data_IF_248726417793
#
_entry.id   IF_248726417793
#
_cell.length_a   1.000
_cell.length_b   1.000
_cell.length_c   1.000
_cell.angle_alpha   90.00
_cell.angle_beta   90.00
_cell.angle_gamma   90.00
#
_symmetry.space_group_name_H-M   'P 1'
#
loop_
_entity.id
_entity.type
_entity.pdbx_description
1 polymer ?
#
# COMPACT_ATOMS: atom_id res chain seq x y z
N UNK A 1 -5.97 33.98 36.67
CA UNK A 1 -7.44 34.29 36.81
C UNK A 1 -7.94 35.42 35.56
N UNK A 2 -9.54 34.54 35.28
CA UNK A 2 -9.57 34.86 33.80
C UNK A 2 -10.67 36.58 33.88
N UNK A 3 -11.11 36.89 32.86
CA UNK A 3 -12.06 37.29 32.63
C UNK A 3 -12.71 37.18 31.42
N UNK A 4 -14.49 37.84 31.20
CA UNK A 4 -15.67 37.17 31.60
C UNK A 4 -15.89 36.25 30.01
N UNK A 5 -17.32 35.22 30.51
CA UNK A 5 -18.62 35.19 29.64
C UNK A 5 -19.19 36.34 29.76
N UNK A 6 -19.83 36.64 28.90
CA UNK A 6 -21.41 37.55 28.53
C UNK A 6 -22.12 37.01 27.90
N UNK A 7 -23.67 37.02 28.51
CA UNK A 7 -24.65 35.88 28.26
C UNK A 7 -25.82 36.38 27.23
N UNK A 8 -26.16 35.44 27.04
CA UNK A 8 -27.22 35.73 26.02
C UNK A 8 -28.56 36.98 26.47
N UNK A 9 -28.85 37.72 25.17
CA UNK A 9 -30.21 37.95 25.44
C UNK A 9 -31.24 37.60 24.24
N UNK A 10 -31.70 37.19 24.45
CA UNK A 10 -33.66 36.75 23.65
C UNK A 10 -34.72 38.34 23.68
N UNK A 11 -34.91 38.15 22.33
CA UNK A 11 -35.51 39.14 22.22
C UNK A 11 -36.88 38.83 21.52
N UNK A 12 -38.23 38.50 21.85
CA UNK A 12 -39.26 38.67 21.49
C UNK A 12 -40.47 39.51 21.23
N UNK A 13 -40.43 39.61 19.96
CA UNK A 13 -42.08 40.66 19.75
C UNK A 13 -42.75 39.82 18.84
N UNK A 14 -44.16 39.64 19.83
CA UNK A 14 -45.92 39.23 19.61
C UNK A 14 -45.98 39.76 18.27
N UNK A 15 -47.57 39.93 17.23
CA UNK A 15 -48.84 38.94 17.99
C UNK A 15 -49.16 39.26 16.46
N UNK A 16 -50.02 38.04 16.05
CA UNK A 16 -51.64 38.44 15.88
C UNK A 16 -51.88 37.74 14.98
N UNK A 17 -53.13 36.48 15.12
CA UNK A 17 -54.69 36.09 14.75
C UNK A 17 -54.20 35.24 13.55
N UNK A 18 -54.85 34.30 13.36
CA UNK A 18 -55.99 32.97 13.53
C UNK A 18 -56.82 32.93 11.61
N UNK A 19 -56.54 31.86 11.44
CA UNK A 19 -57.47 31.38 11.31
C UNK A 19 -57.45 29.54 11.10
N UNK A 20 -58.44 29.08 11.57
CA UNK A 20 -58.44 27.51 11.41
C UNK A 20 -59.04 26.51 10.44
N UNK A 21 -58.36 25.45 10.76
CA UNK A 21 -59.26 24.27 10.73
C UNK A 21 -58.99 23.02 10.74
N UNK A 22 -59.74 21.77 10.98
CA UNK A 22 -59.42 20.96 11.53
C UNK A 22 -59.20 19.29 11.00
N UNK A 23 -58.19 18.57 11.56
CA UNK A 23 -58.04 17.37 10.91
C UNK A 23 -56.60 16.20 11.24
N UNK A 24 -57.22 15.14 12.42
CA UNK A 24 -56.57 14.08 12.50
C UNK A 24 -54.73 13.95 12.32
N UNK A 25 -54.67 12.94 14.04
CA UNK A 25 -53.69 12.80 14.13
C UNK A 25 -52.55 11.67 13.52
N UNK A 26 -51.58 11.67 13.99
CA UNK A 26 -50.72 10.46 13.73
C UNK A 26 -48.83 10.87 14.16
N UNK A 27 -48.82 9.82 15.08
CA UNK A 27 -47.39 9.84 15.38
C UNK A 27 -46.37 8.80 14.81
N UNK A 28 -44.94 9.63 14.68
CA UNK A 28 -43.88 8.92 13.87
C UNK A 28 -43.34 7.85 12.74
N UNK A 29 -42.72 7.88 12.05
CA UNK A 29 -41.00 8.21 12.48
C UNK A 29 -40.55 8.78 11.40
N UNK A 30 -39.51 9.47 11.68
CA UNK A 30 -38.47 9.67 10.20
C UNK A 30 -38.42 9.35 9.71
N UNK A 31 -38.01 9.79 8.56
CA UNK A 31 -37.37 9.63 7.06
C UNK A 31 -35.72 9.00 7.08
N UNK A 32 -35.40 8.03 6.84
CA UNK A 32 -34.51 7.42 6.79
C UNK A 32 -34.28 7.97 5.40
N UNK A 33 -32.82 8.67 5.07
CA UNK A 33 -32.33 8.76 3.69
C UNK A 33 -31.81 7.70 3.20
N UNK A 34 -32.50 7.39 2.30
CA UNK A 34 -31.33 6.07 1.40
C UNK A 34 -30.55 6.30 0.78
N UNK A 35 -29.29 6.72 0.59
CA UNK A 35 -28.35 6.77 0.61
C UNK A 35 -28.10 4.73 -0.32
N UNK A 36 -28.38 5.28 -1.75
CA UNK A 36 -27.67 3.37 -2.59
C UNK A 36 -26.09 3.93 -2.95
N UNK A 37 -25.51 3.32 -2.26
CA UNK A 37 -24.11 3.33 -2.23
C UNK A 37 -23.81 2.74 -3.90
N UNK A 38 -23.54 3.46 -5.22
CA UNK A 38 -23.36 2.74 -6.41
C UNK A 38 -22.13 2.51 -6.08
N UNK A 39 -21.72 1.01 -6.79
CA UNK A 39 -20.20 0.85 -6.74
C UNK A 39 -19.40 1.05 -8.23
N UNK A 40 -18.70 2.14 -7.80
CA UNK A 40 -17.83 2.53 -8.96
C UNK A 40 -16.77 3.12 -8.28
N UNK A 41 -15.56 2.37 -8.83
CA UNK A 41 -14.12 2.40 -8.01
C UNK A 41 -14.13 4.13 -7.91
N UNK A 42 -13.61 4.65 -7.09
CA UNK A 42 -12.78 6.07 -7.14
C UNK A 42 -11.60 6.03 -8.43
N UNK A 43 -11.60 5.92 -9.36
CA UNK A 43 -10.63 6.64 -10.25
C UNK A 43 -10.40 7.95 -9.86
N UNK A 44 -9.14 8.21 -9.64
CA UNK A 44 -8.95 10.04 -9.62
C UNK A 44 -8.29 10.15 -10.83
N UNK A 45 -8.89 10.58 -11.22
CA UNK A 45 -7.96 11.63 -13.01
C UNK A 45 -7.30 12.75 -12.36
N UNK A 46 -6.24 12.67 -12.71
CA UNK A 46 -5.36 13.44 -12.92
C UNK A 46 -5.47 15.59 -12.72
N UNK A 47 -5.50 15.51 -11.60
CA UNK A 47 -5.95 17.21 -11.42
C UNK A 47 -5.42 17.87 -10.11
N UNK A 48 -4.32 18.55 -10.08
CA UNK A 48 -4.05 19.35 -9.02
C UNK A 48 -4.35 18.89 -7.48
N UNK A 49 -3.22 18.08 -6.48
CA UNK A 49 -3.39 18.13 -5.29
C UNK A 49 -1.74 18.36 -5.11
N UNK A 50 -1.44 19.66 -4.19
CA UNK A 50 0.13 19.34 -3.63
C UNK A 50 0.57 18.61 -2.83
N UNK A 51 0.77 17.55 -3.29
CA UNK A 51 1.28 16.41 -2.39
C UNK A 51 2.19 15.40 -3.65
N UNK A 52 2.70 16.23 -4.78
CA UNK A 52 3.76 14.75 -5.76
C UNK A 52 4.97 15.46 -4.97
N UNK A 53 5.24 14.93 -4.18
CA UNK A 53 7.13 14.40 -4.49
C UNK A 53 7.29 13.61 -5.30
N UNK A 54 6.87 13.46 -6.30
CA UNK A 54 7.18 12.43 -7.35
C UNK A 54 6.62 13.02 -8.82
N UNK A 55 7.25 14.01 -8.99
CA UNK A 55 7.04 14.60 -10.51
C UNK A 55 7.99 15.37 -10.87
N UNK A 56 8.88 14.87 -11.94
CA UNK A 56 9.59 15.91 -12.71
C UNK A 56 11.11 16.48 -12.63
N UNK A 57 12.39 15.71 -12.49
CA UNK A 57 13.50 16.70 -13.52
C UNK A 57 13.53 15.85 -14.66
N UNK A 58 13.47 16.48 -15.59
CA UNK A 58 13.52 16.48 -17.29
C UNK A 58 13.85 17.66 -17.36
N UNK A 59 15.53 18.07 -18.10
CA UNK A 59 15.99 18.23 -19.23
C UNK A 59 16.58 19.64 -18.93
N UNK A 60 18.08 19.73 -17.77
CA UNK A 60 18.74 20.48 -17.87
C UNK A 60 19.82 19.89 -18.66
N UNK A 61 20.37 19.72 -20.00
CA UNK A 61 22.19 19.35 -20.37
C UNK A 61 23.15 19.58 -19.51
N UNK A 62 23.26 18.81 -18.28
CA UNK A 62 24.32 18.78 -17.36
C UNK A 62 24.81 17.37 -17.50
N UNK A 63 25.73 16.55 -17.93
CA UNK A 63 26.51 15.69 -17.80
C UNK A 63 27.11 15.53 -15.98
N UNK A 64 25.91 14.49 -15.37
CA UNK A 64 26.02 14.08 -13.98
C UNK A 64 26.81 13.50 -14.18
N UNK A 65 27.96 13.17 -13.41
CA UNK A 65 28.86 11.97 -13.38
C UNK A 65 28.25 11.17 -12.32
N UNK A 66 27.50 9.73 -13.00
CA UNK A 66 27.27 8.65 -12.36
C UNK A 66 28.76 8.11 -11.90
N UNK A 67 29.04 8.62 -11.11
CA UNK A 67 30.46 7.92 -10.68
C UNK A 67 30.32 6.26 -10.98
N UNK A 68 31.32 5.58 -11.85
CA UNK A 68 31.28 4.10 -11.71
C UNK A 68 31.99 3.70 -10.45
N UNK A 69 30.22 3.02 -9.58
CA UNK A 69 30.79 2.06 -8.31
C UNK A 69 29.17 0.92 -8.55
N UNK A 70 29.44 0.84 -10.02
CA UNK A 70 28.04 -0.49 -10.25
C UNK A 70 29.20 -1.67 -9.52
N UNK A 71 28.81 -1.69 -8.32
CA UNK A 71 29.21 -2.80 -7.75
C UNK A 71 28.27 -3.92 -7.73
N UNK A 72 28.80 -4.92 -9.25
CA UNK A 72 27.78 -5.66 -9.67
C UNK A 72 28.09 -6.92 -9.58
N UNK A 73 28.04 -7.24 -8.04
CA UNK A 73 27.62 -8.00 -6.94
C UNK A 73 26.22 -8.97 -7.35
N UNK A 74 26.28 -10.19 -7.73
CA UNK A 74 25.02 -10.87 -8.42
C UNK A 74 24.16 -11.28 -7.21
N UNK A 75 22.99 -10.98 -7.14
CA UNK A 75 21.40 -11.45 -6.85
C UNK A 75 21.80 -12.87 -6.18
N UNK A 76 21.63 -13.05 -5.17
CA UNK A 76 21.90 -14.27 -4.29
C UNK A 76 20.08 -14.40 -4.08
N UNK A 77 19.71 -16.33 -4.32
CA UNK A 77 18.72 -16.77 -3.88
C UNK A 77 18.29 -17.12 -2.59
N UNK A 78 19.15 -16.49 -1.86
CA UNK A 78 18.84 -16.22 0.33
C UNK A 78 18.78 -15.26 0.56
N UNK A 79 17.82 -14.72 1.50
CA UNK A 79 17.57 -14.06 2.38
C UNK A 79 19.05 -13.47 3.00
N UNK A 80 19.49 -12.21 2.72
CA UNK A 80 20.90 -11.64 3.65
C UNK A 80 20.55 -11.77 4.70
N UNK A 81 21.57 -11.58 5.66
CA UNK A 81 21.40 -11.53 7.67
C UNK A 81 20.82 -10.20 7.76
N UNK A 82 19.92 -9.51 7.36
CA UNK A 82 19.13 -8.31 7.75
C UNK A 82 18.20 -8.82 8.82
N UNK A 83 18.26 -8.48 9.85
CA UNK A 83 17.33 -8.69 10.79
C UNK A 83 15.95 -8.23 10.54
N UNK A 84 15.08 -9.48 11.10
CA UNK A 84 13.24 -8.98 10.76
C UNK A 84 12.95 -9.08 8.94
N UNK A 85 13.89 -9.10 7.98
CA UNK A 85 13.85 -9.59 6.88
C UNK A 85 13.77 -11.35 6.62
N UNK A 86 12.19 -11.70 5.68
CA UNK A 86 12.12 -12.89 5.87
C UNK A 86 11.80 -13.30 4.26
N UNK A 87 12.56 -14.37 3.59
CA UNK A 87 12.12 -14.44 1.91
C UNK A 87 11.96 -15.84 2.01
N UNK A 88 10.50 -16.43 1.24
CA UNK A 88 10.23 -17.92 0.45
C UNK A 88 9.92 -18.05 -0.64
N UNK A 89 10.82 -18.31 -1.46
CA UNK A 89 11.45 -18.17 -2.96
C UNK A 89 9.76 -18.67 -3.88
N UNK A 90 9.25 -19.77 -3.14
CA UNK A 90 7.89 -20.52 -3.75
C UNK A 90 6.97 -20.36 -2.80
N UNK A 91 6.29 -19.79 -2.39
CA UNK A 91 5.12 -20.08 -1.41
C UNK A 91 3.88 -19.50 -2.00
N UNK A 92 3.88 -19.38 -2.91
CA UNK A 92 2.53 -19.18 -4.10
C UNK A 92 1.96 -19.99 -4.43
N UNK A 93 0.93 -21.23 -4.27
CA UNK A 93 0.92 -22.31 -4.94
C UNK A 93 0.34 -21.42 -6.61
N UNK A 94 1.05 -21.85 -7.75
CA UNK A 94 1.07 -21.86 -9.33
C UNK A 94 -0.26 -21.28 -9.79
N UNK A 95 -0.59 -21.82 -9.38
CA UNK A 95 -2.73 -21.83 -9.82
C UNK A 95 -3.03 -20.37 -9.46
N UNK A 96 -3.02 -20.23 -8.27
CA UNK A 96 -3.43 -18.89 -7.32
C UNK A 96 -2.44 -17.60 -7.93
N UNK A 97 -1.51 -17.80 -8.14
CA UNK A 97 -0.42 -16.52 -8.54
C UNK A 97 -0.51 -16.63 -9.99
N UNK A 98 -1.57 -17.57 -11.12
CA UNK A 98 -1.28 -17.27 -12.26
C UNK A 98 -2.76 -16.28 -12.95
N UNK A 99 -4.26 -17.33 -11.35
CA UNK A 99 -5.11 -16.45 -11.48
C UNK A 99 -4.89 -14.99 -10.88
N UNK A 100 -4.55 -14.70 -10.17
CA UNK A 100 -4.56 -13.21 -9.39
C UNK A 100 -3.58 -12.53 -10.27
N UNK A 101 -2.77 -12.77 -10.59
CA UNK A 101 -1.76 -11.73 -11.95
C UNK A 101 -2.42 -11.79 -13.11
N UNK A 102 -3.66 -12.98 -13.93
CA UNK A 102 -4.32 -12.50 -14.35
C UNK A 102 -5.68 -11.67 -14.55
N UNK A 103 -6.46 -11.70 -13.04
CA UNK A 103 -7.32 -10.60 -12.76
C UNK A 103 -6.57 -9.24 -12.56
N UNK A 104 -5.65 -8.79 -12.07
CA UNK A 104 -4.61 -7.80 -11.85
C UNK A 104 -5.00 -7.49 -13.60
N UNK A 105 -4.59 -7.73 -14.11
CA UNK A 105 -3.96 -7.50 -15.31
C UNK A 105 -4.59 -7.24 -16.23
N UNK A 106 -6.02 -8.14 -16.49
CA UNK A 106 -7.36 -7.59 -17.19
C UNK A 106 -8.01 -6.64 -16.53
N UNK A 107 -8.13 -6.24 -15.01
CA UNK A 107 -8.64 -5.18 -14.41
C UNK A 107 -7.93 -4.03 -14.52
N UNK A 108 -6.56 -4.05 -13.72
CA UNK A 108 -6.23 -2.50 -13.46
C UNK A 108 -5.51 -2.73 -14.48
N UNK A 109 -4.24 -2.61 -15.39
CA UNK A 109 -3.62 -2.53 -16.00
C UNK A 109 -3.57 -2.82 -17.71
N UNK A 110 -5.09 -2.76 -17.75
CA UNK A 110 -5.25 -2.74 -19.50
C UNK A 110 -5.35 -1.49 -19.89
N UNK A 111 -5.00 -0.66 -19.04
CA UNK A 111 -4.56 0.96 -20.05
C UNK A 111 -3.12 1.34 -19.93
N UNK A 112 -2.88 1.57 -20.91
CA UNK A 112 -1.22 1.90 -21.34
C UNK A 112 -0.96 3.12 -20.39
N UNK A 113 0.05 3.45 -20.03
CA UNK A 113 0.73 4.69 -18.84
C UNK A 113 0.46 3.92 -17.43
N UNK A 114 -0.86 2.89 -16.95
CA UNK A 114 -0.84 2.44 -15.65
C UNK A 114 -0.34 1.95 -15.49
N UNK A 115 0.53 1.81 -14.05
CA UNK A 115 1.66 0.95 -13.62
C UNK A 115 1.41 0.70 -11.96
N UNK A 116 0.73 1.46 -11.56
CA UNK A 116 0.38 1.59 -10.12
C UNK A 116 -1.10 1.17 -9.77
N UNK A 117 -1.60 0.97 -8.45
CA UNK A 117 -2.64 0.69 -8.19
C UNK A 117 -2.54 0.48 -6.85
N UNK A 118 -3.52 1.75 -6.03
CA UNK A 118 -3.70 1.23 -4.38
C UNK A 118 -5.13 0.74 -4.14
N UNK A 119 -5.39 -0.15 -3.93
CA UNK A 119 -6.53 -0.22 -2.89
C UNK A 119 -6.51 -0.26 -1.37
N UNK A 120 -7.41 -0.23 -0.84
CA UNK A 120 -7.80 0.36 0.75
C UNK A 120 -9.17 -1.12 1.11
N UNK A 121 -8.39 -1.43 2.00
CA UNK A 121 -9.59 -2.27 2.86
C UNK A 121 -10.15 -1.07 4.30
N UNK A 122 -11.22 -2.04 4.72
CA UNK A 122 -12.04 -0.75 5.56
C UNK A 122 -11.93 -1.00 6.76
N UNK A 123 -11.56 0.06 7.75
CA UNK A 123 -11.21 0.21 8.78
C UNK A 123 -12.06 -1.20 10.09
N UNK A 124 -12.23 -1.75 11.21
CA UNK A 124 -12.73 -3.18 11.78
C UNK A 124 -13.79 -2.13 12.73
N UNK A 125 -13.92 -0.74 13.05
CA UNK A 125 -14.95 -0.02 13.43
C UNK A 125 -16.14 -0.05 12.64
N UNK A 126 -16.11 -0.49 11.22
CA UNK A 126 -17.13 -0.60 10.61
C UNK A 126 -18.63 -1.65 10.67
N UNK A 127 -17.79 -2.59 11.68
CA UNK A 127 -18.47 -4.10 11.42
C UNK A 127 -17.90 -5.05 10.90
N UNK A 128 -17.16 -4.60 9.50
CA UNK A 128 -16.55 -5.15 8.95
C UNK A 128 -15.44 -6.07 8.75
N UNK A 129 -14.54 -6.77 8.37
CA UNK A 129 -13.16 -7.39 8.06
C UNK A 129 -12.42 -6.51 7.50
N UNK A 130 -11.47 -6.07 8.12
CA UNK A 130 -10.50 -4.41 7.78
C UNK A 130 -9.77 -5.23 6.49
N UNK A 131 -10.55 -6.51 5.90
CA UNK A 131 -10.12 -6.75 4.51
C UNK A 131 -10.93 -6.48 3.18
N UNK A 132 -12.16 -5.78 3.95
CA UNK A 132 -13.25 -6.17 2.79
C UNK A 132 -13.33 -5.51 1.94
N UNK A 133 -12.47 -4.06 1.92
CA UNK A 133 -11.99 -3.05 0.67
C UNK A 133 -11.44 -3.76 -0.90
N UNK A 134 -10.60 -4.53 -0.28
CA UNK A 134 -10.27 -5.50 -1.33
C UNK A 134 -10.81 -6.68 -1.81
N UNK A 135 -10.25 -6.75 -3.35
CA UNK A 135 -11.16 -7.47 -4.21
C UNK A 135 -11.00 -9.31 -3.87
N UNK A 136 -12.11 -9.90 -4.05
CA UNK A 136 -11.78 -11.70 -3.50
C UNK A 136 -10.96 -11.97 -3.61
N UNK A 137 -10.51 -12.42 -5.00
CA UNK A 137 -9.07 -12.97 -4.86
C UNK A 137 -7.82 -12.20 -4.51
N UNK A 138 -7.75 -11.13 -4.15
CA UNK A 138 -6.75 -10.89 -3.53
C UNK A 138 -6.92 -11.09 -1.42
N UNK A 139 -8.29 -11.04 -1.23
CA UNK A 139 -8.01 -11.43 -0.02
C UNK A 139 -8.00 -13.18 0.02
N UNK A 140 -8.28 -13.89 -1.14
CA UNK A 140 -7.84 -15.13 -0.96
C UNK A 140 -6.37 -15.36 -0.93
N UNK A 141 -5.55 -14.57 -1.76
CA UNK A 141 -4.57 -14.51 -1.95
C UNK A 141 -3.82 -14.46 -0.73
N UNK A 142 -4.50 -13.30 -0.21
CA UNK A 142 -3.63 -13.24 1.73
C UNK A 142 -4.32 -13.75 2.68
N UNK A 143 -5.29 -14.49 2.62
CA UNK A 143 -5.37 -15.81 3.35
C UNK A 143 -4.45 -16.72 3.12
N UNK A 144 -4.10 -17.00 2.06
CA UNK A 144 -3.47 -18.23 1.74
C UNK A 144 -1.61 -17.88 1.90
N UNK A 145 -1.02 -16.66 1.89
CA UNK A 145 0.35 -16.34 2.17
C UNK A 145 -0.28 -16.43 4.16
N UNK A 146 -1.44 -15.63 4.54
CA UNK A 146 -0.88 -15.87 6.17
C UNK A 146 -1.22 -17.53 6.50
N UNK A 147 -1.50 -18.26 5.96
CA UNK A 147 -1.60 -19.85 6.49
C UNK A 147 -0.31 -20.59 6.06
N UNK A 148 0.47 -20.06 4.78
CA UNK A 148 1.65 -20.76 4.71
C UNK A 148 2.54 -20.33 5.32
N UNK A 149 2.46 -18.69 5.76
CA UNK A 149 3.45 -18.34 6.29
C UNK A 149 3.99 -18.46 7.87
N UNK A 150 2.57 -19.10 8.32
CA UNK A 150 2.71 -19.60 9.46
C UNK A 150 3.31 -20.63 10.02
N UNK A 151 3.97 -21.79 8.65
CA UNK A 151 5.21 -22.46 9.05
C UNK A 151 6.07 -22.15 9.15
N UNK A 152 6.60 -20.77 8.23
CA UNK A 152 7.97 -20.81 7.58
C UNK A 152 8.64 -19.16 8.58
N UNK A 153 7.65 -18.89 9.83
CA UNK A 153 7.76 -17.41 10.12
C UNK A 153 8.01 -18.01 11.96
N UNK A 154 8.73 -16.92 13.07
CA UNK A 154 8.31 -16.67 13.94
C UNK A 154 6.52 -16.37 14.23
N UNK A 155 6.16 -16.77 15.70
CA UNK A 155 4.50 -16.78 15.81
C UNK A 155 4.59 -15.30 16.19
N UNK A 156 5.33 -14.68 16.53
CA UNK A 156 4.99 -12.99 16.77
C UNK A 156 5.48 -12.57 15.52
N UNK A 157 6.57 -12.88 14.81
CA UNK A 157 6.20 -11.89 13.34
C UNK A 157 5.07 -12.25 12.77
N UNK A 158 3.97 -13.71 12.71
CA UNK A 158 3.43 -14.08 11.99
C UNK A 158 2.01 -13.13 12.75
N UNK A 159 2.30 -13.10 13.59
CA UNK A 159 0.87 -12.41 14.59
C UNK A 159 1.34 -11.00 14.30
N UNK A 160 2.36 -10.27 14.44
CA UNK A 160 2.47 -8.70 13.70
C UNK A 160 1.99 -8.64 12.24
N UNK A 161 1.96 -9.66 11.19
CA UNK A 161 1.85 -9.71 9.86
C UNK A 161 0.46 -9.67 9.58
N UNK A 162 -0.35 -10.92 10.45
CA UNK A 162 -1.67 -11.35 10.45
C UNK A 162 -2.55 -11.12 11.78
N UNK A 163 -2.75 -10.23 12.51
CA UNK A 163 -2.76 -10.27 13.98
C UNK A 163 -4.82 -11.49 13.99
N UNK A 164 -5.06 -11.55 14.84
CA UNK A 164 -6.21 -12.50 15.33
C UNK A 164 -7.24 -11.32 15.34
N UNK A 165 -6.97 -10.06 16.14
CA UNK A 165 -8.02 -9.13 15.86
C UNK A 165 -7.93 -7.81 15.35
N UNK A 166 -7.32 -7.50 14.21
CA UNK A 166 -6.98 -6.07 13.37
C UNK A 166 -7.74 -5.22 13.90
N UNK A 167 -7.36 -3.74 13.82
CA UNK A 167 -7.83 -2.87 14.51
C UNK A 167 -7.92 -1.98 13.64
N UNK A 168 -6.69 -1.86 12.09
CA UNK A 168 -6.51 -0.99 11.34
C UNK A 168 -6.64 -1.01 9.76
N UNK A 169 -6.70 -0.36 8.99
CA UNK A 169 -7.11 -1.08 7.75
C UNK A 169 -5.63 -1.09 6.99
N UNK A 170 -5.82 -2.17 6.01
CA UNK A 170 -5.12 -2.77 5.53
C UNK A 170 -5.03 -2.37 3.75
N UNK A 171 -3.94 -1.66 3.65
CA UNK A 171 -3.66 -1.16 2.42
C UNK A 171 -3.14 -2.50 1.43
N UNK A 172 -2.96 -2.59 0.02
CA UNK A 172 -2.64 -3.69 -0.62
C UNK A 172 -2.51 -2.36 -2.07
N UNK A 173 -0.62 -2.21 -2.27
CA UNK A 173 -0.13 -1.39 -3.42
C UNK A 173 -0.05 -2.26 -4.36
N UNK A 174 -0.22 -2.33 -5.46
CA UNK A 174 -0.03 -2.84 -7.17
C UNK A 174 0.99 -2.46 -8.13
N UNK A 175 2.15 -2.84 -7.98
CA UNK A 175 3.20 -2.42 -9.17
C UNK A 175 2.96 -3.36 -9.98
N UNK A 176 3.34 -2.83 -11.31
CA UNK A 176 3.57 -3.01 -12.52
C UNK A 176 5.11 -2.45 -12.95
N UNK A 177 6.03 -3.65 -13.38
CA UNK A 177 7.68 -3.29 -14.01
C UNK A 177 7.23 -4.08 -15.51
N UNK A 178 7.68 -2.99 -15.96
CA UNK A 178 8.21 -3.87 -18.00
C UNK A 178 9.82 -4.22 -17.44
N UNK A 179 10.43 -4.75 -18.80
CA UNK A 179 12.25 -4.66 -18.70
C UNK A 179 12.33 -3.84 -19.04
N UNK A 180 13.49 -3.34 -17.55
CA UNK A 180 13.93 -2.12 -18.00
C UNK A 180 12.98 -0.94 -16.32
N UNK A 181 12.24 -1.06 -16.03
CA UNK A 181 11.75 -0.48 -15.43
C UNK A 181 12.06 -1.05 -13.70
N UNK A 182 11.46 0.38 -13.04
CA UNK A 182 12.07 0.11 -11.29
C UNK A 182 12.01 0.90 -10.56
N UNK A 183 12.18 0.73 -9.37
CA UNK A 183 11.99 2.03 -8.28
C UNK A 183 13.37 2.36 -7.65
N UNK A 184 13.10 3.99 -7.26
CA UNK A 184 14.11 4.26 -6.52
C UNK A 184 14.43 3.32 -4.98
N UNK A 185 15.33 3.92 -4.72
CA UNK A 185 15.48 3.30 -3.33
C UNK A 185 15.12 3.86 -1.90
N UNK A 186 13.97 3.50 -1.32
CA UNK A 186 13.69 3.88 -0.44
C UNK A 186 12.47 2.95 0.90
N UNK A 187 12.54 3.72 1.45
CA UNK A 187 11.88 2.97 2.78
C UNK A 187 10.33 3.24 2.62
N UNK A 188 9.41 2.61 3.33
CA UNK A 188 7.59 2.91 2.75
C UNK A 188 7.59 3.56 3.80
N UNK A 189 6.98 4.81 3.28
CA UNK A 189 6.60 5.77 4.09
C UNK A 189 6.40 5.56 5.59
N UNK A 190 7.10 5.80 6.59
CA UNK A 190 7.43 5.59 7.80
C UNK A 190 6.27 6.21 8.79
N UNK A 191 6.07 7.46 8.32
CA UNK A 191 4.56 8.08 9.01
C UNK A 191 3.40 7.69 8.47
N UNK A 192 3.19 6.85 7.44
CA UNK A 192 1.77 6.63 7.34
C UNK A 192 1.67 5.21 7.74
N UNK A 193 2.82 3.96 7.93
CA UNK A 193 2.73 2.19 7.05
C UNK A 193 3.39 1.78 8.67
N UNK A 194 2.43 1.01 9.27
CA UNK A 194 3.43 0.30 10.35
C UNK A 194 4.51 -0.55 10.12
N UNK A 195 4.71 -1.42 10.87
CA UNK A 195 5.99 -2.34 10.76
C UNK A 195 4.93 -3.40 10.37
N UNK A 196 5.63 -4.44 9.56
CA UNK A 196 5.05 -5.35 9.18
C UNK A 196 5.03 -5.40 7.50
N UNK A 197 5.47 -5.44 6.59
CA UNK A 197 5.50 -5.39 5.12
C UNK A 197 5.16 -6.60 4.45
N UNK A 198 4.15 -7.23 3.54
CA UNK A 198 4.20 -8.29 3.05
C UNK A 198 4.70 -8.25 1.40
N UNK A 199 5.29 -8.69 0.61
CA UNK A 199 5.42 -8.00 -0.67
C UNK A 199 5.35 -9.23 -1.56
N UNK A 200 4.20 -9.76 -2.27
CA UNK A 200 4.38 -11.06 -3.04
C UNK A 200 4.69 -10.29 -4.59
N UNK A 201 5.35 -11.56 -5.63
CA UNK A 201 5.97 -11.34 -6.52
C UNK A 201 5.18 -12.31 -7.96
N UNK A 202 4.77 -11.70 -8.50
CA UNK A 202 4.07 -12.53 -9.65
C UNK A 202 4.63 -12.11 -11.11
N UNK A 203 4.08 -12.78 -11.86
CA UNK A 203 4.70 -13.17 -13.87
C UNK A 203 6.22 -13.50 -13.43
N UNK A 204 6.86 -12.54 -13.13
CA UNK A 204 7.99 -12.65 -13.80
C UNK A 204 9.29 -12.04 -12.35
N UNK A 205 10.55 -12.59 -12.39
CA UNK A 205 11.46 -12.10 -11.19
C UNK A 205 11.91 -10.98 -11.46
N UNK A 206 12.76 -10.51 -10.62
CA UNK A 206 13.76 -9.73 -10.60
C UNK A 206 14.94 -9.43 -9.42
N UNK A 207 16.08 -8.38 -9.17
CA UNK A 207 17.00 -8.27 -8.49
C UNK A 207 16.17 -7.36 -7.39
N UNK A 208 16.14 -7.44 -6.14
CA UNK A 208 15.79 -6.00 -4.94
C UNK A 208 17.11 -5.94 -4.30
N UNK A 209 17.72 -4.74 -4.35
CA UNK A 209 18.74 -4.12 -3.91
C UNK A 209 18.04 -3.78 -2.21
N UNK A 210 19.24 -4.41 -1.26
CA UNK A 210 18.95 -3.72 0.02
C UNK A 210 19.86 -2.56 0.48
N UNK A 211 19.92 -1.46 0.72
CA UNK A 211 20.96 -0.86 1.47
C UNK A 211 20.49 -0.31 2.64
N UNK A 212 21.48 -0.07 3.36
CA UNK A 212 21.07 0.37 4.96
C UNK A 212 21.22 1.84 4.71
N UNK A 213 20.23 2.32 5.51
CA UNK A 213 19.64 3.67 5.45
C UNK A 213 20.87 4.88 6.32
N UNK A 214 21.27 4.87 7.04
CA UNK A 214 22.20 5.48 7.87
C UNK A 214 24.16 5.45 7.30
N UNK A 215 24.27 4.74 6.29
CA UNK A 215 25.75 4.39 6.36
C UNK A 215 26.06 4.84 4.77
N UNK A 216 25.49 6.25 4.48
CA UNK A 216 25.47 6.13 2.78
C UNK A 216 25.60 5.22 1.80
N UNK A 217 25.14 3.53 2.17
CA UNK A 217 25.30 2.85 0.97
C UNK A 217 26.29 2.10 1.11
N UNK A 218 27.04 1.95 2.31
CA UNK A 218 28.44 1.34 1.95
C UNK A 218 28.34 0.06 1.82
N UNK A 219 26.80 -0.64 2.42
CA UNK A 219 26.58 -2.43 2.21
C UNK A 219 25.60 -2.46 1.47
N UNK A 220 25.60 -2.60 0.60
CA UNK A 220 24.22 -2.72 -0.46
C UNK A 220 24.51 -4.80 -0.56
N UNK A 221 23.20 -5.13 -0.85
CA UNK A 221 22.84 -6.52 -1.19
C UNK A 221 21.88 -6.49 -2.01
N UNK A 222 22.08 -7.88 -3.11
CA UNK A 222 21.12 -8.00 -3.65
C UNK A 222 20.27 -9.71 -3.67
N UNK A 223 18.96 -9.59 -3.60
CA UNK A 223 18.19 -10.29 -3.39
C UNK A 223 17.11 -10.81 -4.44
N UNK A 224 17.34 -12.05 -5.07
CA UNK A 224 15.88 -12.40 -6.33
C UNK A 224 15.14 -12.41 -5.70
N UNK A 225 14.00 -12.07 -6.15
CA UNK A 225 12.54 -12.40 -5.79
C UNK A 225 12.17 -13.17 -7.40
N UNK A 226 12.01 -14.23 -7.49
CA UNK A 226 11.39 -15.18 -8.14
C UNK A 226 9.76 -14.56 -8.46
N UNK A 227 9.18 -15.21 -9.20
CA UNK A 227 8.01 -15.26 -9.57
C UNK A 227 7.00 -16.15 -8.10
N UNK A 228 6.12 -16.13 -7.87
CA UNK A 228 5.63 -16.84 -6.66
C UNK A 228 6.54 -16.88 -5.17
N UNK A 229 7.36 -15.84 -5.06
CA UNK A 229 7.93 -15.69 -3.45
C UNK A 229 7.10 -14.50 -2.80
N UNK A 230 6.92 -14.54 -1.66
CA UNK A 230 7.02 -13.65 -0.94
C UNK A 230 7.56 -13.27 0.37
N UNK A 231 8.28 -12.10 0.15
CA UNK A 231 9.05 -10.86 0.95
C UNK A 231 8.48 -10.83 2.45
N UNK A 232 9.34 -10.55 3.54
CA UNK A 232 8.18 -9.90 4.59
C UNK A 232 9.64 -8.89 5.11
N UNK A 233 8.69 -7.87 5.17
CA UNK A 233 10.00 -7.04 5.78
C UNK A 233 9.56 -6.40 7.60
N UNK A 234 9.70 -6.61 8.49
CA UNK A 234 9.46 -6.38 9.85
C UNK A 234 11.25 -5.45 10.65
N UNK A 235 10.46 -4.46 11.11
CA UNK A 235 11.67 -4.02 12.70
C UNK A 235 12.92 -3.60 11.97
N UNK A 236 13.72 -4.09 11.82
CA UNK A 236 14.78 -3.21 11.54
C UNK A 236 15.00 -2.85 9.81
N UNK A 237 14.54 -4.43 9.31
CA UNK A 237 14.57 -4.66 8.21
C UNK A 237 13.69 -3.72 7.63
N UNK A 238 12.23 -3.61 7.97
CA UNK A 238 11.21 -2.37 7.63
C UNK A 238 11.88 -0.92 7.17
N UNK A 239 12.74 -0.27 8.72
CA UNK A 239 13.51 0.73 9.15
C UNK A 239 14.57 1.49 8.59
N UNK A 240 15.34 0.39 9.04
CA UNK A 240 16.93 0.46 8.90
C UNK A 240 17.57 0.36 7.39
N UNK A 241 16.80 -0.73 6.45
CA UNK A 241 17.11 -0.63 5.33
C UNK A 241 16.23 0.08 4.38
N UNK A 242 16.38 0.75 2.96
CA UNK A 242 15.85 1.44 1.91
C UNK A 242 16.24 0.38 1.43
N UNK A 243 15.02 -0.72 0.53
CA UNK A 243 14.63 -1.16 -0.73
C UNK A 243 14.65 -0.60 -2.01
N UNK A 244 15.29 -1.13 -3.18
CA UNK A 244 14.99 -0.65 -4.65
C UNK A 244 14.86 -1.68 -5.45
N UNK A 245 14.13 -1.85 -6.54
CA UNK A 245 14.50 -2.46 -7.97
C UNK A 245 15.35 -1.48 -8.87
N UNK A 246 16.43 -2.17 -9.62
CA UNK A 246 17.39 -1.02 -10.50
C UNK A 246 17.00 -1.64 -11.72
N UNK A 247 16.94 0.16 -12.89
CA UNK A 247 16.37 0.17 -14.03
C UNK A 247 17.20 -0.81 -14.77
N UNK A 248 16.88 -2.34 -15.26
CA UNK A 248 17.78 -3.02 -16.07
C UNK A 248 16.82 -3.65 -17.12
N UNK A 249 17.31 -4.54 -18.05
CA UNK A 249 16.56 -5.93 -18.09
C UNK A 249 16.91 -7.13 -18.11
N UNK A 250 17.68 -7.58 -17.13
CA UNK A 250 18.10 -8.98 -16.88
C UNK A 250 19.09 -8.47 -15.56
N UNK A 251 18.92 -9.45 -14.91
CA UNK A 251 19.77 -9.97 -13.50
C UNK A 251 21.00 -11.14 -13.50
N UNK A 252 22.33 -10.60 -13.02
CA UNK A 252 23.05 -11.66 -12.86
C UNK A 252 22.87 -12.70 -11.46
N UNK A 253 22.44 -13.62 -11.08
CA UNK A 253 21.80 -14.53 -10.13
C UNK A 253 23.19 -15.14 -10.09
N UNK A 254 23.69 -15.16 -8.61
CA UNK A 254 24.72 -16.21 -8.08
C UNK A 254 23.97 -17.40 -7.92
N UNK A 255 24.66 -18.56 -8.87
CA UNK A 255 24.27 -20.14 -9.38
C UNK A 255 23.55 -20.36 -10.96
N UNK A 256 23.06 -19.07 -10.92
CA UNK A 256 21.90 -19.60 -12.00
C UNK A 256 22.51 -18.61 -13.06
N UNK A 257 23.25 -17.64 -13.49
CA UNK A 257 24.29 -16.68 -14.51
C UNK A 257 22.99 -15.69 -14.76
N UNK A 258 22.60 -15.25 -15.87
CA UNK A 258 21.99 -14.23 -15.96
C UNK A 258 20.53 -14.19 -16.27
N UNK A 259 19.66 -13.93 -15.84
CA UNK A 259 18.32 -13.83 -15.96
C UNK A 259 17.74 -12.67 -16.70
N UNK A 260 17.45 -12.80 -17.71
CA UNK A 260 16.18 -12.01 -18.18
C UNK A 260 15.11 -11.39 -17.63
N UNK A 261 14.82 -10.45 -17.49
CA UNK A 261 13.18 -9.99 -16.95
C UNK A 261 12.04 -9.93 -17.87
N UNK A 262 11.64 -10.51 -17.44
CA UNK A 262 9.90 -10.16 -18.05
C UNK A 262 8.89 -9.29 -17.26
N UNK A 263 7.99 -9.13 -17.76
CA UNK A 263 6.62 -8.65 -16.82
C UNK A 263 6.70 -9.35 -15.06
N UNK A 264 6.97 -8.12 -14.36
CA UNK A 264 6.70 -8.42 -13.15
C UNK A 264 5.65 -7.39 -12.96
N UNK A 265 4.92 -8.20 -11.61
CA UNK A 265 3.95 -7.57 -11.06
C UNK A 265 3.81 -7.94 -9.77
N UNK A 266 4.08 -6.71 -8.48
CA UNK A 266 4.25 -7.09 -6.58
C UNK A 266 3.03 -6.65 -6.60
N UNK A 267 2.51 -7.13 -5.28
CA UNK A 267 1.33 -6.93 -4.58
C UNK A 267 2.26 -6.69 -2.98
N UNK A 268 1.97 -5.92 -2.93
CA UNK A 268 2.63 -5.01 -1.43
C UNK A 268 1.28 -5.13 -0.17
N UNK A 269 1.25 -5.54 0.66
CA UNK A 269 0.38 -5.74 1.96
C UNK A 269 1.17 -4.88 3.28
N UNK A 270 0.47 -3.83 3.79
CA UNK A 270 0.77 -2.88 4.79
C UNK A 270 -0.20 -2.39 5.44
N UNK A 271 0.13 -2.45 6.63
CA UNK A 271 -1.34 -1.79 7.97
C UNK A 271 -0.86 -0.16 7.88
N UNK A 272 -2.08 0.67 7.73
CA UNK A 272 -2.14 1.82 8.12
C UNK A 272 -1.68 1.55 9.68
N UNK A 273 -1.27 2.85 10.06
CA UNK A 273 -1.10 3.58 11.31
C UNK A 273 -2.27 5.00 11.64
N UNK A 274 -1.94 4.47 13.12
CA UNK A 274 -3.40 5.33 13.71
C UNK A 274 -3.77 6.51 13.05
N UNK A 275 -5.06 7.29 12.46
CA UNK A 275 -5.24 8.20 11.74
C UNK A 275 -4.57 8.39 10.38
N UNK A 276 -3.94 7.63 10.22
CA UNK A 276 -3.24 7.89 8.44
C UNK A 276 -4.58 7.40 7.17
N UNK A 277 -5.39 6.95 8.12
CA UNK A 277 -6.99 6.72 7.60
C UNK A 277 -7.68 7.85 6.84
N UNK A 278 -6.99 8.68 6.94
CA UNK A 278 -7.85 10.26 7.02
C UNK A 278 -6.83 11.13 5.82
N UNK A 279 -7.35 11.37 4.88
CA UNK A 279 -6.54 11.61 3.49
C UNK A 279 -7.06 13.64 3.56
N UNK A 280 -6.29 14.62 3.99
CA UNK A 280 -7.04 15.94 3.77
C UNK A 280 -7.56 15.86 5.30
N UNK A 281 -6.71 17.23 5.66
CA UNK A 281 -7.85 18.07 6.61
C UNK A 281 -8.57 18.98 6.08
N UNK A 282 -9.61 18.66 6.46
CA UNK A 282 -10.75 19.90 5.62
C UNK A 282 -10.61 21.50 6.17
N UNK A 283 -8.81 21.60 6.61
CA UNK A 283 -9.10 22.86 7.21
C UNK A 283 -7.81 23.66 6.07
N UNK A 284 -7.29 22.59 5.11
CA UNK A 284 -6.25 23.21 3.79
C UNK A 284 -7.02 23.82 2.88
N UNK A 285 -8.09 24.75 3.04
CA UNK A 285 -8.68 25.73 1.96
C UNK A 285 -8.93 27.20 2.89
N UNK A 286 -7.80 27.63 3.44
CA UNK A 286 -8.20 29.29 4.02
C UNK A 286 -7.14 30.06 3.12
#
# INVERSE_FOLDING_TARGET
MPPPQKHLRYQGDSDSELNSNVGSGGLNPRKKLKISIDEDSIFSPAADSPDSLFDEISSSSARSDWDEDCDDSPATLHAPAIPGLFFVPSLIPHELAHQVNDFCMRKYFSKPGVNQIMLFGVAASSGCAPTSGLPPLLRELLSTVSDLLALELPPEVHALLFPPSPTYARQAILNLYRPGEGIAPHVDLPARFGDGIVGVSLGSGCAMRFTEAETDGAEAVRLFLPAQSVLVLSGEARYGWTHGIEQRTADFVKGEGMIERGTRMSITFRWLLPGADVVGDPDDFH
#
